data_IF_291667248976
#
_entry.id   IF_291667248976
#
_cell.length_a   1.000
_cell.length_b   1.000
_cell.length_c   1.000
_cell.angle_alpha   90.00
_cell.angle_beta   90.00
_cell.angle_gamma   90.00
#
_symmetry.space_group_name_H-M   'P 1'
#
loop_
_entity.id
_entity.type
_entity.pdbx_description
1 polymer ?
#
# COMPACT_ATOMS: atom_id res chain seq x y z
N UNK A 1 37.31 -19.78 -9.54
CA UNK A 1 35.95 -20.68 -9.99
C UNK A 1 36.23 -21.77 -8.32
N UNK A 2 37.44 -21.88 -7.65
CA UNK A 2 37.11 -22.99 -6.46
C UNK A 2 36.38 -21.93 -5.58
N UNK A 3 36.90 -20.48 -5.60
CA UNK A 3 36.05 -20.07 -4.08
C UNK A 3 34.67 -19.39 -4.47
N UNK A 4 33.79 -19.74 -5.83
CA UNK A 4 32.72 -20.34 -5.95
C UNK A 4 31.94 -18.96 -7.30
N UNK A 5 32.78 -18.39 -7.35
CA UNK A 5 32.51 -17.04 -8.44
C UNK A 5 32.58 -17.54 -10.15
N UNK A 6 31.40 -17.12 -10.28
CA UNK A 6 31.13 -17.19 -12.04
C UNK A 6 32.23 -16.84 -12.84
N UNK A 7 32.84 -17.25 -14.05
CA UNK A 7 33.99 -16.59 -14.79
C UNK A 7 33.29 -15.05 -15.15
N UNK A 8 32.11 -14.62 -15.62
CA UNK A 8 31.70 -13.40 -15.56
C UNK A 8 31.95 -12.16 -14.40
N UNK A 9 32.52 -13.10 -13.22
CA UNK A 9 32.28 -12.44 -11.70
C UNK A 9 33.77 -12.05 -11.81
N UNK A 10 34.31 -13.07 -11.80
CA UNK A 10 36.45 -12.99 -11.33
C UNK A 10 37.08 -12.67 -12.59
N UNK A 11 36.39 -12.90 -13.58
CA UNK A 11 37.27 -12.09 -15.02
C UNK A 11 37.91 -11.07 -15.03
N UNK A 12 36.70 -9.70 -14.85
CA UNK A 12 37.84 -8.61 -14.35
C UNK A 12 38.49 -8.39 -13.20
N UNK A 13 38.59 -9.30 -12.17
CA UNK A 13 39.03 -9.18 -11.15
C UNK A 13 40.73 -9.64 -11.28
N UNK A 14 40.72 -10.45 -12.14
CA UNK A 14 42.20 -11.41 -12.22
C UNK A 14 43.13 -10.43 -12.73
N UNK A 15 44.73 -10.77 -12.13
CA UNK A 15 45.83 -9.98 -12.06
C UNK A 15 46.47 -10.28 -13.47
N UNK A 16 46.55 -8.79 -14.80
CA UNK A 16 46.91 -8.92 -15.82
C UNK A 16 48.27 -9.77 -16.46
N UNK A 17 48.97 -10.07 -14.95
CA UNK A 17 50.48 -10.32 -15.27
C UNK A 17 50.50 -11.24 -14.81
N UNK A 18 49.97 -12.29 -14.17
CA UNK A 18 50.11 -13.82 -13.26
C UNK A 18 49.53 -14.97 -14.15
N UNK A 19 49.94 -15.93 -14.13
CA UNK A 19 49.87 -17.44 -14.91
C UNK A 19 48.57 -17.98 -13.80
N UNK A 20 49.20 -17.91 -12.25
CA UNK A 20 48.27 -18.75 -11.39
C UNK A 20 47.79 -17.52 -10.42
N UNK A 21 47.17 -17.96 -9.79
CA UNK A 21 46.95 -16.97 -8.39
C UNK A 21 47.34 -16.87 -7.20
N UNK A 22 47.84 -18.57 -6.93
CA UNK A 22 49.09 -19.15 -6.63
C UNK A 22 50.49 -18.55 -6.47
N UNK A 23 50.51 -17.88 -7.49
CA UNK A 23 51.71 -17.13 -8.11
C UNK A 23 51.85 -15.72 -6.59
N UNK A 24 50.39 -15.67 -6.33
CA UNK A 24 50.32 -14.24 -5.43
C UNK A 24 50.82 -14.44 -4.13
N UNK A 25 52.10 -14.57 -3.64
CA UNK A 25 52.00 -14.80 -1.80
C UNK A 25 51.38 -13.90 -0.70
N UNK A 26 50.83 -12.57 -1.21
CA UNK A 26 49.86 -11.56 -0.69
C UNK A 26 48.62 -12.50 -0.60
N UNK A 27 48.30 -12.80 -1.92
CA UNK A 27 46.24 -13.09 -1.73
C UNK A 27 46.19 -14.36 -1.57
N UNK A 28 47.75 -15.88 -1.47
CA UNK A 28 47.35 -16.64 -0.71
C UNK A 28 47.32 -16.54 0.84
N UNK A 29 48.48 -16.23 1.10
CA UNK A 29 48.40 -15.39 2.81
C UNK A 29 46.61 -15.60 3.15
N UNK A 30 46.35 -14.15 2.56
CA UNK A 30 45.37 -13.24 3.15
C UNK A 30 44.27 -14.49 3.10
N UNK A 31 43.91 -15.49 1.67
CA UNK A 31 43.11 -16.72 1.75
C UNK A 31 43.23 -17.60 2.66
N UNK A 32 44.54 -17.85 3.41
CA UNK A 32 44.75 -18.74 4.20
C UNK A 32 44.20 -18.40 5.59
N UNK A 33 44.81 -17.29 5.87
CA UNK A 33 44.16 -16.11 7.19
C UNK A 33 42.99 -16.45 6.75
N UNK A 34 41.68 -16.52 5.80
CA UNK A 34 40.46 -16.55 5.88
C UNK A 34 39.49 -17.76 6.25
N UNK A 35 40.30 -18.67 5.58
CA UNK A 35 39.76 -19.96 5.78
C UNK A 35 40.15 -20.38 7.27
N UNK A 36 41.91 -20.37 7.68
CA UNK A 36 42.02 -20.65 8.93
C UNK A 36 41.01 -20.03 9.97
N UNK A 37 40.42 -18.69 9.65
CA UNK A 37 39.73 -18.03 10.52
C UNK A 37 37.98 -18.45 10.88
N UNK A 38 37.84 -19.73 9.89
CA UNK A 38 36.91 -20.49 9.46
C UNK A 38 35.46 -20.11 8.51
N UNK A 39 36.02 -19.09 7.58
CA UNK A 39 35.31 -18.79 6.62
C UNK A 39 35.19 -20.00 5.54
N UNK A 40 33.77 -20.04 4.80
CA UNK A 40 33.59 -20.83 3.75
C UNK A 40 34.02 -19.99 2.90
N UNK A 41 34.89 -20.99 2.16
CA UNK A 41 35.55 -20.66 0.35
C UNK A 41 34.36 -19.76 -0.64
N UNK A 42 33.17 -20.14 -0.40
CA UNK A 42 32.00 -19.65 -1.54
C UNK A 42 32.16 -18.01 -0.40
N UNK A 43 31.89 -17.61 0.42
CA UNK A 43 31.99 -16.37 1.43
C UNK A 43 33.44 -15.50 1.10
N UNK A 44 34.37 -16.36 1.14
CA UNK A 44 35.91 -15.68 0.48
C UNK A 44 35.80 -15.34 -0.94
N UNK A 45 34.94 -16.09 -1.81
CA UNK A 45 35.16 -15.28 -3.16
C UNK A 45 34.05 -14.27 -2.84
N UNK A 46 33.26 -14.04 -2.31
CA UNK A 46 32.43 -13.01 -2.15
C UNK A 46 33.16 -11.48 -1.12
N UNK A 47 33.85 -11.76 -0.67
CA UNK A 47 34.88 -10.95 -0.13
C UNK A 47 36.12 -10.63 -0.99
N UNK A 48 36.39 -11.13 -1.90
CA UNK A 48 36.95 -11.46 -3.06
C UNK A 48 36.94 -10.48 -4.01
N UNK A 49 35.43 -10.57 -4.36
CA UNK A 49 34.73 -9.39 -5.01
C UNK A 49 34.31 -8.27 -4.73
N UNK A 50 34.17 -8.23 -3.79
CA UNK A 50 33.45 -7.15 -2.72
C UNK A 50 34.14 -6.15 -2.12
N UNK A 51 35.98 -6.77 -1.86
CA UNK A 51 36.73 -5.89 -0.99
C UNK A 51 37.98 -6.82 -1.14
N UNK A 52 38.90 -6.25 -2.75
CA UNK A 52 40.08 -7.01 -3.15
C UNK A 52 40.91 -6.49 -2.35
N UNK A 53 40.88 -5.38 -2.00
CA UNK A 53 41.87 -5.20 -0.95
C UNK A 53 42.56 -5.68 0.25
N UNK A 54 41.35 -6.44 0.57
CA UNK A 54 42.12 -8.02 1.62
C UNK A 54 43.02 -8.29 1.14
N UNK A 55 43.08 -8.87 -0.38
CA UNK A 55 43.81 -9.85 -0.23
C UNK A 55 45.31 -9.56 -0.62
N UNK A 56 45.52 -8.19 -0.51
CA UNK A 56 46.57 -6.98 -1.32
C UNK A 56 47.18 -7.23 0.15
N UNK A 57 46.81 -7.28 1.50
CA UNK A 57 47.56 -6.23 3.01
C UNK A 57 48.82 -7.36 3.28
N UNK A 58 49.63 -6.79 3.75
CA UNK A 58 50.69 -7.64 4.31
C UNK A 58 50.54 -8.15 5.36
N UNK A 59 51.71 -9.26 5.72
CA UNK A 59 51.77 -9.70 6.48
C UNK A 59 51.50 -9.37 7.67
N UNK A 60 50.03 -10.20 8.55
CA UNK A 60 49.57 -10.07 9.41
C UNK A 60 48.18 -9.08 9.69
N UNK A 61 48.26 -8.11 9.11
CA UNK A 61 46.83 -7.03 8.54
C UNK A 61 45.69 -7.35 9.00
N UNK A 62 45.52 -8.56 8.16
CA UNK A 62 43.94 -8.99 7.73
C UNK A 62 43.53 -9.65 9.32
N UNK A 63 44.61 -10.42 9.86
CA UNK A 63 44.30 -11.18 11.34
C UNK A 63 44.24 -9.92 12.11
N UNK A 64 44.89 -9.08 12.61
CA UNK A 64 44.88 -8.00 13.26
C UNK A 64 43.69 -7.25 13.51
N UNK A 65 42.58 -6.81 12.15
CA UNK A 65 41.51 -6.73 11.83
C UNK A 65 40.84 -7.50 12.15
N UNK A 66 40.88 -8.72 11.98
CA UNK A 66 40.07 -9.79 12.93
C UNK A 66 39.85 -10.12 14.17
N UNK A 67 41.01 -9.70 14.71
CA UNK A 67 41.36 -9.40 16.09
C UNK A 67 40.68 -8.17 16.72
N UNK A 68 40.70 -7.45 15.94
CA UNK A 68 39.79 -6.02 16.59
C UNK A 68 38.35 -6.00 16.59
N UNK A 69 37.39 -7.16 15.99
CA UNK A 69 36.30 -6.98 16.03
C UNK A 69 36.16 -8.01 17.23
N UNK A 70 36.99 -9.30 17.82
CA UNK A 70 37.04 -10.15 19.10
C UNK A 70 37.61 -8.61 19.99
N UNK A 71 38.39 -8.39 20.26
CA UNK A 71 38.19 -6.70 20.80
C UNK A 71 37.46 -5.99 21.22
N UNK A 72 36.44 -6.01 20.15
CA UNK A 72 34.86 -5.41 20.25
C UNK A 72 34.18 -6.05 21.22
N UNK A 73 34.03 -7.41 21.07
CA UNK A 73 33.43 -8.68 22.51
C UNK A 73 32.51 -9.54 21.06
N UNK A 74 33.14 -9.62 19.95
CA UNK A 74 32.29 -10.18 19.19
C UNK A 74 32.87 -11.61 19.08
N UNK A 75 31.68 -12.56 19.05
CA UNK A 75 31.91 -13.97 18.90
C UNK A 75 32.93 -14.29 17.56
N UNK A 76 33.72 -15.77 17.32
CA UNK A 76 34.30 -15.74 15.94
C UNK A 76 33.01 -16.20 15.07
N UNK A 77 32.03 -16.60 15.47
CA UNK A 77 30.89 -17.16 14.63
C UNK A 77 29.78 -15.71 14.12
N UNK A 78 29.76 -14.79 15.05
CA UNK A 78 29.22 -13.60 14.79
C UNK A 78 30.07 -12.70 13.65
N UNK A 79 31.72 -12.22 13.99
CA UNK A 79 32.79 -11.98 13.15
C UNK A 79 32.58 -12.41 11.34
N UNK A 80 32.42 -13.85 11.21
CA UNK A 80 32.36 -14.77 10.01
C UNK A 80 30.95 -14.26 9.36
N UNK A 81 29.75 -13.87 10.34
CA UNK A 81 28.60 -13.61 9.32
C UNK A 81 28.79 -12.17 8.94
N UNK A 82 29.40 -11.11 10.08
CA UNK A 82 29.22 -10.00 9.54
C UNK A 82 30.35 -9.25 8.53
N UNK A 83 31.76 -10.40 8.74
CA UNK A 83 32.64 -9.64 7.53
C UNK A 83 31.99 -10.69 6.12
N UNK A 84 31.23 -11.63 6.26
CA UNK A 84 30.74 -12.18 4.97
C UNK A 84 30.00 -11.33 4.19
N UNK A 85 28.67 -10.62 4.97
CA UNK A 85 27.76 -9.93 4.17
C UNK A 85 27.76 -8.42 4.19
N UNK A 86 29.62 -7.89 4.93
CA UNK A 86 30.14 -6.47 5.08
C UNK A 86 31.46 -6.48 4.77
N UNK A 87 32.36 -7.30 3.47
CA UNK A 87 33.30 -7.26 3.21
C UNK A 87 34.23 -6.21 2.94
N UNK A 88 32.97 -4.95 3.27
CA UNK A 88 34.33 -3.26 3.02
C UNK A 88 34.42 -3.32 4.87
N UNK A 89 34.29 -3.89 5.41
CA UNK A 89 34.32 -3.79 6.85
C UNK A 89 35.83 -3.87 6.91
N UNK A 90 36.17 -4.92 6.13
CA UNK A 90 37.94 -5.36 6.51
C UNK A 90 38.72 -4.10 5.84
N UNK A 91 38.02 -3.46 5.09
CA UNK A 91 39.15 -1.82 4.30
C UNK A 91 39.08 -1.22 5.38
N UNK A 92 40.41 -0.36 5.40
CA UNK A 92 40.54 0.71 5.89
C UNK A 92 40.55 0.97 7.07
N UNK A 93 40.40 2.14 7.69
CA UNK A 93 40.47 1.99 8.92
C UNK A 93 38.77 2.52 9.76
N UNK A 94 37.89 2.25 9.19
CA UNK A 94 36.79 3.35 9.45
C UNK A 94 35.83 2.10 10.11
N UNK A 95 36.23 0.93 11.21
CA UNK A 95 35.22 0.01 11.73
C UNK A 95 34.39 0.97 12.73
N UNK A 96 34.82 2.22 12.79
CA UNK A 96 33.93 3.22 13.59
C UNK A 96 32.73 3.36 13.59
N UNK A 97 32.23 3.04 12.27
CA UNK A 97 30.68 3.65 12.03
C UNK A 97 30.00 1.72 12.63
N UNK A 98 30.33 0.94 12.11
CA UNK A 98 30.04 -0.77 12.73
C UNK A 98 30.17 -0.45 14.09
N UNK A 99 31.14 -0.27 15.02
CA UNK A 99 31.16 -0.11 16.61
C UNK A 99 30.17 0.60 17.79
N UNK A 100 30.06 2.03 16.68
CA UNK A 100 29.21 2.51 16.99
C UNK A 100 27.29 2.68 16.96
N UNK A 101 27.60 1.80 15.92
CA UNK A 101 26.17 0.67 15.81
C UNK A 101 26.24 -0.34 16.82
N UNK A 102 27.29 -1.05 17.50
CA UNK A 102 27.20 -1.71 18.42
C UNK A 102 27.09 -1.76 19.89
N UNK A 103 27.77 -0.37 20.12
CA UNK A 103 27.92 0.45 21.19
C UNK A 103 26.01 0.72 21.59
N UNK A 104 25.42 1.19 20.58
CA UNK A 104 23.89 1.83 20.49
C UNK A 104 23.22 0.73 20.91
N UNK A 105 23.23 -0.34 20.20
CA UNK A 105 22.65 -1.22 20.14
C UNK A 105 22.95 -2.63 21.74
N UNK A 106 24.04 -2.30 22.39
CA UNK A 106 23.99 -2.78 23.34
C UNK A 106 23.59 -1.97 24.68
N UNK A 107 24.00 -0.26 24.72
CA UNK A 107 23.36 0.41 25.58
C UNK A 107 21.48 0.80 25.22
N UNK A 108 20.94 -0.59 24.31
CA UNK A 108 19.17 -0.45 24.02
C UNK A 108 19.49 -1.88 24.61
N UNK A 109 20.52 -2.62 25.57
CA UNK A 109 19.89 -3.80 25.81
C UNK A 109 19.93 -5.15 25.35
N UNK A 110 20.26 -4.43 23.78
CA UNK A 110 20.71 -5.56 22.74
C UNK A 110 22.19 -6.44 22.66
N UNK A 111 22.11 -7.68 23.23
CA UNK A 111 23.16 -8.77 23.39
C UNK A 111 24.10 -8.52 21.73
N UNK A 112 25.32 -8.57 21.56
CA UNK A 112 26.16 -8.95 20.46
C UNK A 112 25.73 -10.16 19.43
N UNK A 113 25.38 -11.28 20.73
CA UNK A 113 25.02 -12.48 19.98
C UNK A 113 23.41 -12.92 19.35
N UNK A 114 22.59 -11.65 19.32
CA UNK A 114 21.20 -11.25 19.12
C UNK A 114 21.39 -11.06 17.21
N UNK A 115 22.41 -10.10 17.30
CA UNK A 115 22.77 -9.51 16.21
C UNK A 115 23.36 -10.82 14.95
N UNK A 116 23.83 -11.81 15.15
CA UNK A 116 24.10 -12.95 14.65
C UNK A 116 23.12 -13.73 14.34
N UNK A 117 22.14 -13.78 14.76
CA UNK A 117 20.43 -14.22 14.32
C UNK A 117 20.14 -13.80 13.54
N UNK A 118 20.01 -12.68 13.29
CA UNK A 118 19.19 -11.56 12.33
C UNK A 118 20.08 -11.45 10.77
N UNK A 119 21.45 -11.57 11.03
CA UNK A 119 22.17 -11.43 9.51
C UNK A 119 21.95 -12.70 8.59
N UNK A 120 21.87 -12.00 7.23
CA UNK A 120 21.71 -13.16 6.36
C UNK A 120 22.96 -13.17 5.74
N UNK A 121 24.01 -13.83 5.63
CA UNK A 121 25.43 -13.84 4.76
C UNK A 121 24.98 -13.47 3.26
N UNK A 122 24.07 -13.98 2.64
CA UNK A 122 23.80 -13.52 1.03
C UNK A 122 23.51 -12.07 0.91
N UNK A 123 23.32 -11.25 1.89
CA UNK A 123 22.92 -9.92 1.56
C UNK A 123 23.87 -9.03 2.11
N UNK A 124 23.57 -7.41 2.02
CA UNK A 124 24.94 -6.61 2.05
C UNK A 124 24.34 -5.77 2.87
N UNK A 125 25.41 -5.45 4.11
CA UNK A 125 24.44 -4.20 5.14
C UNK A 125 25.76 -2.91 4.81
N UNK A 126 24.19 -1.73 4.39
CA UNK A 126 24.94 -0.67 4.98
C UNK A 126 24.98 -0.20 6.83
N UNK A 127 25.73 -0.28 7.52
CA UNK A 127 25.64 0.09 8.66
C UNK A 127 25.98 2.10 8.71
N UNK A 128 26.54 2.38 7.74
CA UNK A 128 26.06 3.88 8.64
C UNK A 128 24.49 4.19 7.65
N UNK A 129 23.47 3.86 7.19
CA UNK A 129 22.17 3.75 7.17
C UNK A 129 22.08 3.33 8.67
N UNK A 130 21.89 1.63 9.08
CA UNK A 130 21.63 1.71 9.82
C UNK A 130 22.02 2.39 11.31
N UNK A 131 23.31 2.81 11.48
CA UNK A 131 23.70 3.94 12.52
C UNK A 131 22.74 5.01 12.46
N UNK A 132 22.87 5.87 11.12
CA UNK A 132 21.54 6.39 10.74
C UNK A 132 20.02 7.01 11.63
N UNK A 133 20.01 5.10 11.11
CA UNK A 133 18.13 4.65 11.63
C UNK A 133 17.94 4.73 13.02
N UNK A 134 19.18 4.01 13.74
CA UNK A 134 18.98 4.34 15.28
C UNK A 134 19.15 5.58 15.66
N UNK A 135 20.00 6.63 15.01
CA UNK A 135 19.92 7.92 16.13
C UNK A 135 18.14 8.81 15.57
N UNK A 136 18.00 8.34 14.34
CA UNK A 136 16.93 8.70 13.74
C UNK A 136 15.41 8.73 14.70
N UNK A 137 15.53 7.28 15.03
CA UNK A 137 14.30 6.59 16.26
C UNK A 137 14.62 7.35 17.54
N UNK A 138 15.98 7.11 18.11
CA UNK A 138 16.58 7.86 19.60
C UNK A 138 15.77 9.79 19.22
N UNK A 139 15.86 10.14 18.29
CA UNK A 139 15.42 11.42 18.45
C UNK A 139 14.16 11.50 18.01
N UNK A 140 13.40 10.72 17.27
CA UNK A 140 11.81 10.62 17.41
C UNK A 140 11.43 10.29 18.96
N UNK A 141 12.23 10.27 19.92
CA UNK A 141 11.28 10.22 21.41
C UNK A 141 11.78 8.53 21.91
N UNK A 142 12.28 7.61 21.21
CA UNK A 142 12.39 6.41 21.61
C UNK A 142 13.54 6.07 22.84
N UNK A 143 12.91 5.96 23.76
CA UNK A 143 14.01 5.76 25.29
C UNK A 143 14.82 4.26 24.45
N UNK A 144 16.10 4.31 25.33
CA UNK A 144 16.60 3.31 25.33
C UNK A 144 16.35 1.52 25.39
N UNK A 145 15.53 1.79 26.11
CA UNK A 145 14.80 0.36 26.81
C UNK A 145 13.86 -0.08 25.71
N UNK A 146 12.94 1.15 25.27
CA UNK A 146 11.49 1.03 23.91
C UNK A 146 12.93 0.86 22.54
N UNK A 147 13.61 1.66 22.41
CA UNK A 147 14.35 1.07 21.26
C UNK A 147 14.82 -0.22 21.00
N UNK A 148 15.25 -0.64 22.13
CA UNK A 148 15.71 -2.35 22.22
C UNK A 148 14.48 -2.89 22.00
N UNK A 149 13.52 -3.10 22.88
CA UNK A 149 12.35 -3.54 23.01
C UNK A 149 11.81 -3.76 20.54
N UNK A 150 11.21 -3.00 20.63
CA UNK A 150 11.37 -2.37 18.86
C UNK A 150 12.20 -3.19 18.38
N UNK A 151 13.28 -3.19 18.62
CA UNK A 151 14.20 -3.78 17.56
C UNK A 151 13.92 -5.63 17.97
N UNK A 152 13.84 -5.86 18.88
CA UNK A 152 13.82 -7.19 19.21
C UNK A 152 12.70 -7.78 18.55
N UNK A 153 11.62 -7.07 18.51
CA UNK A 153 10.15 -7.56 17.86
C UNK A 153 10.51 -7.16 16.77
N UNK A 154 10.96 -6.37 15.83
CA UNK A 154 11.02 -5.98 14.38
C UNK A 154 12.45 -5.55 14.28
N UNK A 155 13.31 -6.98 13.76
CA UNK A 155 14.71 -6.92 13.44
C UNK A 155 15.03 -6.06 12.24
N UNK A 156 14.17 -6.22 11.01
CA UNK A 156 13.93 -5.81 9.67
C UNK A 156 13.57 -4.73 10.09
N UNK A 157 13.46 -3.88 10.93
CA UNK A 157 13.54 -2.92 10.87
C UNK A 157 14.66 -1.22 10.28
N UNK A 158 15.77 -2.66 11.18
CA UNK A 158 16.96 -2.47 10.67
C UNK A 158 18.22 -3.06 9.82
N UNK A 159 17.65 -4.41 9.61
CA UNK A 159 18.80 -5.17 8.99
C UNK A 159 17.78 -5.19 7.15
N UNK A 160 16.82 -5.12 7.60
CA UNK A 160 15.79 -5.33 5.84
C UNK A 160 16.05 -4.28 5.23
N UNK A 161 16.94 -4.44 3.90
CA UNK A 161 17.54 -3.35 2.76
C UNK A 161 18.22 -1.83 3.39
N UNK A 162 18.66 -2.63 4.63
CA UNK A 162 19.88 -1.53 5.44
C UNK A 162 19.15 -0.48 6.58
N UNK A 163 17.76 -1.25 6.54
CA UNK A 163 17.28 0.15 7.02
C UNK A 163 16.60 0.86 6.28
N UNK A 164 16.34 0.56 5.17
CA UNK A 164 15.73 1.68 3.80
C UNK A 164 14.59 1.60 4.03
N UNK A 165 13.87 0.56 3.92
CA UNK A 165 12.16 0.33 3.86
C UNK A 165 11.63 0.84 5.18
N UNK A 166 12.49 1.64 6.42
CA UNK A 166 12.16 1.84 7.42
C UNK A 166 12.11 3.52 7.31
N UNK A 167 13.13 3.62 6.53
CA UNK A 167 13.55 5.55 5.67
C UNK A 167 12.34 5.73 4.98
N UNK A 168 12.02 5.25 4.10
CA UNK A 168 10.83 5.06 3.31
C UNK A 168 9.52 5.66 4.08
N UNK A 169 9.31 4.59 4.79
CA UNK A 169 8.23 4.46 5.88
C UNK A 169 7.78 5.70 6.52
N UNK A 170 9.21 5.94 6.93
CA UNK A 170 9.26 7.42 7.99
C UNK A 170 8.58 8.99 6.60
N UNK A 171 9.69 8.57 5.51
CA UNK A 171 9.25 9.79 4.86
C UNK A 171 8.07 10.06 4.27
N UNK A 172 7.26 8.58 3.97
CA UNK A 172 6.16 8.62 3.30
C UNK A 172 5.05 9.21 4.74
N UNK A 173 5.45 8.81 5.73
CA UNK A 173 4.46 9.09 6.75
C UNK A 173 4.33 10.73 7.07
N UNK A 174 6.07 11.52 7.07
CA UNK A 174 6.09 12.63 6.86
C UNK A 174 5.01 13.58 5.98
N UNK A 175 5.56 12.69 4.68
CA UNK A 175 4.89 13.59 3.66
C UNK A 175 3.29 13.64 3.61
N UNK A 176 2.53 12.84 4.25
CA UNK A 176 1.27 12.91 4.62
C UNK A 176 1.00 13.58 6.24
N UNK A 177 2.02 14.19 6.56
CA UNK A 177 1.72 14.91 7.83
C UNK A 177 1.46 14.14 8.96
N UNK A 178 2.30 13.39 8.92
CA UNK A 178 1.97 12.60 10.07
C UNK A 178 3.01 12.91 11.37
N UNK A 179 2.98 13.44 12.93
CA UNK A 179 3.91 14.19 14.01
C UNK A 179 4.72 12.92 14.07
N UNK A 180 5.83 13.68 14.78
CA UNK A 180 6.70 12.29 14.66
C UNK A 180 6.62 12.11 16.19
N UNK A 181 5.40 12.24 17.03
CA UNK A 181 4.53 11.52 18.01
C UNK A 181 3.60 10.71 17.56
N UNK A 182 3.26 10.83 16.20
CA UNK A 182 2.25 9.60 15.32
C UNK A 182 2.65 8.85 15.31
N UNK A 183 4.30 8.90 14.50
CA UNK A 183 5.07 7.81 14.24
C UNK A 183 5.75 7.37 15.38
N UNK A 184 6.00 7.80 16.81
CA UNK A 184 6.38 7.47 17.50
C UNK A 184 5.51 6.35 17.93
N UNK A 185 4.71 6.73 18.80
CA UNK A 185 3.24 5.71 18.70
C UNK A 185 2.94 4.30 17.77
N UNK A 186 2.99 4.78 16.81
CA UNK A 186 2.99 3.89 15.96
C UNK A 186 4.01 2.52 15.88
N UNK A 187 5.26 3.12 15.90
CA UNK A 187 6.67 2.34 15.85
C UNK A 187 6.46 1.17 17.06
N UNK A 188 6.13 1.99 18.46
CA UNK A 188 6.04 0.98 19.21
C UNK A 188 4.87 0.48 19.76
N UNK A 189 3.97 0.49 18.33
CA UNK A 189 2.91 -0.34 18.50
C UNK A 189 3.01 -1.50 17.11
N UNK A 190 4.32 -1.13 16.17
CA UNK A 190 4.14 -2.04 14.91
C UNK A 190 3.81 -3.09 15.03
N UNK A 191 2.97 -3.36 14.29
CA UNK A 191 2.03 -4.87 13.36
C UNK A 191 2.89 -6.46 13.46
N UNK A 192 3.12 -7.26 13.77
CA UNK A 192 3.57 -8.59 13.50
C UNK A 192 3.54 -8.72 12.05
N UNK A 193 4.27 -7.72 11.50
CA UNK A 193 4.53 -8.44 9.91
C UNK A 193 6.01 -7.68 9.69
N UNK A 194 6.79 -8.19 8.31
CA UNK A 194 7.64 -8.43 8.05
C UNK A 194 7.59 -6.70 7.27
N UNK A 195 8.55 -6.38 8.03
CA UNK A 195 8.43 -4.51 7.42
C UNK A 195 8.43 -4.36 5.95
N UNK A 196 9.06 -5.04 5.18
CA UNK A 196 9.22 -4.80 3.40
C UNK A 196 7.56 -5.33 3.15
N UNK A 197 7.30 -6.11 4.23
CA UNK A 197 5.62 -6.54 3.48
C UNK A 197 4.82 -5.38 3.93
N UNK A 198 5.18 -4.87 5.12
CA UNK A 198 3.92 -3.64 5.67
C UNK A 198 4.54 -2.27 4.57
N UNK A 199 5.51 -2.08 4.34
CA UNK A 199 5.98 -0.95 3.31
C UNK A 199 5.37 -1.21 1.72
N UNK A 200 4.99 -2.52 1.09
CA UNK A 200 4.50 -3.10 0.00
C UNK A 200 2.81 -2.64 0.19
N UNK A 201 2.39 -3.12 1.77
CA UNK A 201 1.26 -3.30 1.36
C UNK A 201 0.60 -1.63 1.61
N UNK A 202 1.35 -0.98 2.35
CA UNK A 202 0.89 0.50 2.61
C UNK A 202 0.81 1.21 1.33
N UNK A 203 1.77 0.86 0.44
CA UNK A 203 1.97 1.35 -1.00
C UNK A 203 0.71 0.59 -1.66
N UNK A 204 0.78 -0.35 -1.74
CA UNK A 204 -0.88 -0.98 -2.39
C UNK A 204 -2.25 -0.46 -1.85
N UNK A 205 -2.35 -0.69 -0.94
CA UNK A 205 -3.44 0.14 -0.11
C UNK A 205 -3.60 1.87 -0.51
N UNK A 206 -2.53 2.94 -0.80
CA UNK A 206 -2.51 3.89 -1.67
C UNK A 206 -2.50 3.87 -2.69
N UNK A 207 -2.07 2.83 -3.66
CA UNK A 207 -2.77 2.95 -4.69
C UNK A 207 -3.90 2.17 -5.21
N UNK A 208 -4.76 1.23 -4.17
CA UNK A 208 -5.83 1.22 -3.89
C UNK A 208 -7.13 2.60 -3.87
N UNK A 209 -6.64 3.21 -3.01
CA UNK A 209 -7.71 4.52 -2.33
C UNK A 209 -7.47 5.10 -3.77
N UNK A 210 -6.37 5.50 -4.84
CA UNK A 210 -6.42 6.70 -6.07
C UNK A 210 -7.32 5.69 -7.10
N UNK A 211 -6.77 4.19 -7.43
CA UNK A 211 -7.98 3.28 -8.68
C UNK A 211 -9.62 3.53 -7.83
N UNK A 212 -9.66 3.67 -6.62
CA UNK A 212 -11.06 4.16 -6.18
C UNK A 212 -12.20 5.21 -6.63
N UNK A 213 -10.87 6.06 -6.59
CA UNK A 213 -11.27 7.94 -7.07
C UNK A 213 -11.98 8.33 -6.05
N UNK A 214 -10.92 8.26 -5.19
CA UNK A 214 -11.21 8.75 -3.49
C UNK A 214 -10.18 10.43 -3.88
N UNK A 215 -10.89 11.71 -3.05
CA UNK A 215 -9.89 12.83 -2.81
C UNK A 215 -9.14 12.95 -2.25
N UNK A 216 -7.97 13.47 -2.80
CA UNK A 216 -6.63 13.43 -2.40
C UNK A 216 -6.64 14.03 -1.05
N UNK A 217 -7.74 14.93 -0.24
CA UNK A 217 -7.51 15.40 1.17
C UNK A 217 -8.34 13.95 1.97
N UNK A 218 -8.92 13.25 1.22
CA UNK A 218 -9.53 11.81 1.99
C UNK A 218 -8.33 10.82 2.30
N UNK A 219 -7.49 10.90 1.04
CA UNK A 219 -6.73 9.82 0.94
C UNK A 219 -5.53 10.51 2.16
N UNK A 220 -5.26 11.34 2.26
CA UNK A 220 -4.36 12.10 3.05
C UNK A 220 -4.63 11.95 4.82
N UNK A 221 -5.91 11.97 4.88
CA UNK A 221 -6.81 11.62 6.25
C UNK A 221 -6.62 10.33 6.41
N UNK A 222 -6.68 9.35 5.96
CA UNK A 222 -6.78 7.88 5.98
C UNK A 222 -5.23 7.42 6.01
N UNK A 223 -4.47 7.98 5.38
CA UNK A 223 -2.85 7.66 5.71
C UNK A 223 -2.66 8.34 6.74
N UNK A 224 -2.75 9.23 7.40
CA UNK A 224 -2.43 9.74 8.37
C UNK A 224 -2.86 9.36 9.42
N UNK A 225 -4.44 8.95 9.65
CA UNK A 225 -4.95 8.37 10.98
C UNK A 225 -4.79 6.81 10.73
N UNK A 226 -4.62 6.18 9.72
CA UNK A 226 -4.35 4.63 9.93
C UNK A 226 -3.83 4.03 9.07
N UNK A 227 -1.96 4.16 9.51
CA UNK A 227 -1.13 3.79 9.04
C UNK A 227 -0.87 2.23 8.84
N UNK A 228 -0.78 1.86 10.65
CA UNK A 228 -1.05 0.85 10.76
C UNK A 228 -1.76 -0.31 9.95
N UNK A 229 -3.29 0.01 9.83
CA UNK A 229 -4.21 -0.95 9.04
C UNK A 229 -3.50 -0.94 7.96
N UNK A 230 -3.53 0.59 6.96
CA UNK A 230 -2.72 -0.30 5.60
C UNK A 230 -1.84 -0.86 5.25
N UNK A 231 -0.98 -0.66 6.25
CA UNK A 231 0.25 -1.81 6.08
C UNK A 231 0.11 -2.85 6.60
N UNK A 232 -0.66 -3.15 7.35
CA UNK A 232 -1.38 -4.56 7.63
C UNK A 232 -2.62 -5.34 6.66
N UNK A 233 -2.95 -4.63 5.38
CA UNK A 233 -3.97 -4.97 4.63
C UNK A 233 -3.37 -5.39 3.19
N UNK A 234 -2.76 -6.52 3.13
CA UNK A 234 -2.60 -7.39 1.89
C UNK A 234 -4.34 -7.51 0.95
N UNK A 235 -4.95 -6.23 0.15
CA UNK A 235 -6.30 -6.31 0.12
C UNK A 235 -5.79 -7.07 -1.66
N UNK A 236 -6.84 -7.66 -1.43
CA UNK A 236 -7.43 -7.88 -3.52
C UNK A 236 -7.82 -6.82 -4.36
N UNK A 237 -7.26 -7.27 -5.65
CA UNK A 237 -7.20 -5.89 -7.01
C UNK A 237 -8.84 -5.52 -6.80
N UNK A 238 -8.86 -4.33 -7.55
CA UNK A 238 -9.94 -3.53 -7.11
C UNK A 238 -11.07 -4.06 -8.03
N UNK A 239 -10.85 -4.45 -9.36
CA UNK A 239 -11.99 -5.15 -10.18
C UNK A 239 -12.34 -6.46 -9.49
N UNK A 240 -11.58 -7.10 -8.75
CA UNK A 240 -12.04 -8.52 -8.18
C UNK A 240 -12.99 -8.10 -7.06
N UNK A 241 -12.39 -6.75 -6.19
CA UNK A 241 -13.62 -6.30 -5.35
C UNK A 241 -14.58 -5.93 -5.34
N UNK A 242 -14.88 -4.99 -7.05
CA UNK A 242 -16.05 -4.79 -7.35
C UNK A 242 -16.73 -5.43 -7.95
N UNK A 243 -16.44 -6.77 -8.24
CA UNK A 243 -17.16 -7.67 -8.51
C UNK A 243 -17.81 -8.81 -7.23
N UNK A 244 -16.70 -8.73 -6.43
CA UNK A 244 -16.71 -9.88 -5.56
C UNK A 244 -18.21 -9.15 -4.29
N UNK A 245 -17.93 -7.54 -4.11
CA UNK A 245 -19.00 -6.76 -3.40
C UNK A 245 -20.37 -6.79 -4.17
N UNK A 246 -20.63 -6.70 -5.38
CA UNK A 246 -21.14 -6.13 -6.56
C UNK A 246 -21.77 -4.57 -6.60
N UNK A 247 -20.46 -3.50 -6.58
CA UNK A 247 -21.06 -2.42 -6.15
C UNK A 247 -20.24 -1.79 -7.11
N UNK A 248 -20.51 -0.54 -7.29
CA UNK A 248 -19.26 0.52 -7.99
C UNK A 248 -18.15 1.04 -7.52
N UNK A 249 -17.42 2.17 -7.64
CA UNK A 249 -15.86 2.81 -7.47
C UNK A 249 -16.66 3.67 -6.28
N UNK A 250 -17.56 4.56 -6.57
CA UNK A 250 -18.19 5.87 -5.84
C UNK A 250 -18.95 5.10 -4.66
N UNK A 251 -19.50 3.89 -4.18
CA UNK A 251 -20.12 3.36 -3.53
C UNK A 251 -19.08 2.86 -2.01
N UNK A 252 -18.21 2.48 -2.97
CA UNK A 252 -17.29 1.78 -2.30
C UNK A 252 -16.03 2.81 -1.48
N UNK A 253 -15.70 3.86 -2.16
CA UNK A 253 -15.15 4.93 -1.87
C UNK A 253 -15.77 5.96 -0.77
N UNK A 254 -17.15 6.11 -0.50
CA UNK A 254 -18.16 6.16 0.60
C UNK A 254 -17.78 5.61 1.88
N UNK A 255 -17.82 4.20 1.55
CA UNK A 255 -17.91 2.82 2.67
C UNK A 255 -16.39 2.72 3.46
N UNK A 256 -15.81 2.96 2.49
CA UNK A 256 -14.23 2.98 3.13
C UNK A 256 -13.62 4.37 3.75
N UNK A 257 -14.40 5.86 3.46
CA UNK A 257 -14.51 7.14 3.94
C UNK A 257 -15.09 7.02 5.30
N UNK A 258 -16.35 6.51 5.61
CA UNK A 258 -17.05 6.23 6.49
C UNK A 258 -16.35 5.59 7.35
N UNK A 259 -15.69 4.18 6.98
CA UNK A 259 -14.88 3.63 7.92
C UNK A 259 -14.00 2.83 7.02
N UNK A 260 -12.69 3.09 7.26
CA UNK A 260 -11.46 2.55 7.47
C UNK A 260 -11.13 1.18 7.42
N UNK A 261 -11.83 0.78 8.71
CA UNK A 261 -11.28 -0.62 9.08
C UNK A 261 -11.93 -1.70 8.23
N UNK A 262 -12.94 -1.59 7.48
CA UNK A 262 -13.65 -2.82 6.36
C UNK A 262 -12.99 -3.20 5.80
N UNK A 263 -11.43 -2.17 5.29
CA UNK A 263 -10.44 -2.88 4.29
C UNK A 263 -9.71 -4.01 5.08
N UNK A 264 -10.04 -4.45 6.28
CA UNK A 264 -9.34 -5.44 6.80
C UNK A 264 -10.31 -7.09 6.23
N UNK A 265 -11.99 -6.53 5.52
CA UNK A 265 -12.20 -7.67 5.73
C UNK A 265 -12.07 -7.85 4.19
N UNK A 266 -11.54 -6.77 3.18
CA UNK A 266 -11.27 -7.35 1.67
C UNK A 266 -9.77 -7.59 1.55
N UNK A 267 -8.94 -8.14 2.36
CA UNK A 267 -7.29 -9.16 2.23
C UNK A 267 -7.70 -10.09 0.96
N UNK A 268 -6.36 -10.93 1.27
CA UNK A 268 -6.32 -12.12 0.13
C UNK A 268 -6.77 -12.85 1.29
N UNK A 269 -7.37 -14.05 0.46
CA UNK A 269 -7.68 -15.40 1.28
C UNK A 269 -8.85 -15.05 1.68
N UNK A 270 -9.65 -13.89 2.43
CA UNK A 270 -11.07 -14.01 3.11
C UNK A 270 -11.88 -13.96 1.80
N UNK A 271 -13.21 -14.68 2.12
CA UNK A 271 -13.92 -14.35 1.45
C UNK A 271 -14.57 -13.31 1.34
N UNK A 272 -14.94 -12.51 0.40
CA UNK A 272 -16.12 -11.31 0.65
C UNK A 272 -17.41 -11.46 0.03
N UNK A 273 -18.41 -11.13 0.92
CA UNK A 273 -20.03 -11.42 1.01
C UNK A 273 -19.87 -10.10 0.11
N UNK A 274 -20.95 -9.78 -0.72
CA UNK A 274 -21.84 -8.77 -1.71
C UNK A 274 -22.46 -8.08 -0.28
N UNK A 275 -22.07 -6.61 -0.83
CA UNK A 275 -22.49 -5.78 -0.14
C UNK A 275 -24.34 -5.38 0.01
N UNK A 276 -25.13 -4.89 0.62
CA UNK A 276 -26.89 -4.92 0.57
C UNK A 276 -26.75 -4.29 -0.62
N UNK A 277 -27.43 -4.20 -1.71
CA UNK A 277 -27.87 -3.92 -2.94
C UNK A 277 -28.54 -2.44 -1.87
N UNK A 278 -27.91 -1.62 -2.58
CA UNK A 278 -28.26 0.02 -2.37
C UNK A 278 -30.17 0.00 -3.47
N UNK A 279 -30.25 -0.99 -4.01
CA UNK A 279 -31.65 -1.50 -5.14
C UNK A 279 -32.72 -1.28 -3.29
N UNK A 280 -32.95 -1.73 -2.32
CA UNK A 280 -33.56 -1.66 -1.54
C UNK A 280 -34.07 -0.31 -1.79
N UNK A 281 -33.35 1.00 -1.52
CA UNK A 281 -33.59 1.75 -1.62
C UNK A 281 -34.45 2.50 -2.64
N UNK A 282 -33.85 2.42 -3.99
CA UNK A 282 -34.95 2.58 -5.50
C UNK A 282 -35.89 1.96 -5.65
N UNK A 283 -36.15 0.41 -5.00
CA UNK A 283 -37.16 -0.07 -5.69
C UNK A 283 -38.35 0.41 -4.11
N UNK A 284 -37.89 0.82 -3.49
CA UNK A 284 -38.57 1.59 -2.20
C UNK A 284 -39.31 2.80 -2.68
N UNK A 285 -38.24 3.72 -3.16
CA UNK A 285 -38.22 5.43 -3.75
C UNK A 285 -39.52 4.70 -5.06
N UNK A 286 -39.26 3.87 -5.49
CA UNK A 286 -40.22 3.44 -7.09
C UNK A 286 -41.62 2.98 -6.80
N UNK A 287 -41.49 1.97 -5.47
CA UNK A 287 -42.96 1.92 -5.05
C UNK A 287 -43.48 3.01 -3.97
N UNK A 288 -43.08 4.11 -4.19
CA UNK A 288 -43.46 5.54 -2.90
C UNK A 288 -43.82 6.15 -3.86
N UNK A 289 -43.02 6.47 -5.27
CA UNK A 289 -43.68 7.03 -6.28
C UNK A 289 -44.86 6.65 -7.01
N UNK A 290 -45.26 5.62 -7.03
CA UNK A 290 -46.54 4.85 -7.90
C UNK A 290 -47.35 4.69 -6.62
N UNK A 291 -47.00 4.40 -5.04
CA UNK A 291 -48.20 4.67 -4.28
C UNK A 291 -48.68 6.30 -4.29
N UNK A 292 -47.77 7.48 -4.57
CA UNK A 292 -47.73 8.91 -4.30
C UNK A 292 -48.73 9.57 -5.95
N UNK A 293 -48.37 8.53 -6.77
CA UNK A 293 -49.94 8.47 -7.54
C UNK A 293 -50.76 7.81 -7.89
N UNK A 294 -50.98 6.90 -6.61
CA UNK A 294 -52.11 6.66 -6.31
C UNK A 294 -52.36 5.19 -6.40
N UNK A 295 -51.14 4.54 -7.16
CA UNK A 295 -51.30 3.02 -7.27
C UNK A 295 -51.98 2.34 -6.08
N UNK A 296 -52.34 0.96 -5.83
CA UNK A 296 -52.69 0.19 -4.73
C UNK A 296 -51.31 -1.05 -4.29
N UNK A 297 -51.07 -0.80 -3.24
CA UNK A 297 -49.85 -1.82 -2.79
C UNK A 297 -49.96 -2.87 -2.79
N UNK A 298 -49.19 -3.83 -3.46
CA UNK A 298 -49.51 -4.98 -3.69
C UNK A 298 -50.05 -5.31 -4.69
N UNK A 299 -51.07 -5.15 -5.58
CA UNK A 299 -52.16 -5.19 -6.70
C UNK A 299 -51.79 -5.57 -8.03
N UNK A 300 -52.02 -5.75 -8.62
CA UNK A 300 -51.89 -6.44 -9.99
C UNK A 300 -51.40 -5.44 -10.58
N UNK A 301 -52.38 -4.41 -10.65
CA UNK A 301 -51.64 -2.90 -11.37
C UNK A 301 -50.90 -2.64 -10.76
N UNK A 302 -50.09 -2.27 -9.80
CA UNK A 302 -48.52 -2.15 -9.00
C UNK A 302 -47.80 -2.41 -9.95
N UNK A 303 -47.99 -4.03 -10.06
CA UNK A 303 -46.89 -5.24 -10.64
C UNK A 303 -47.13 -4.47 -11.81
N UNK A 304 -47.90 -4.42 -12.75
CA UNK A 304 -47.77 -3.94 -13.99
C UNK A 304 -47.18 -2.91 -14.12
N UNK A 305 -47.53 -1.56 -13.53
CA UNK A 305 -46.93 -0.42 -13.19
C UNK A 305 -45.07 -0.29 -13.24
N UNK A 306 -44.74 -1.33 -12.08
CA UNK A 306 -43.22 -1.52 -11.75
C UNK A 306 -42.31 -1.97 -12.99
N UNK A 307 -42.84 -2.76 -14.12
CA UNK A 307 -42.81 -2.88 -15.33
C UNK A 307 -42.33 -2.02 -16.21
N UNK A 308 -43.45 -1.03 -16.15
CA UNK A 308 -43.58 -0.14 -17.43
C UNK A 308 -43.28 0.96 -17.12
N UNK A 309 -42.77 1.82 -16.03
CA UNK A 309 -42.14 2.38 -15.55
C UNK A 309 -40.25 2.47 -15.65
N UNK A 310 -39.80 3.44 -16.75
CA UNK A 310 -38.52 3.16 -16.31
C UNK A 310 -37.53 4.18 -15.89
N UNK A 311 -36.72 3.63 -14.76
CA UNK A 311 -35.70 4.33 -14.28
C UNK A 311 -36.08 4.11 -12.57
N UNK A 312 -35.16 4.88 -11.70
CA UNK A 312 -35.03 5.04 -10.36
C UNK A 312 -36.47 5.75 -10.01
N UNK A 313 -36.81 5.59 -8.48
CA UNK A 313 -37.87 6.39 -8.22
C UNK A 313 -37.52 7.96 -7.84
N UNK A 314 -36.33 8.39 -7.48
CA UNK A 314 -35.80 9.80 -7.84
C UNK A 314 -35.79 10.45 -9.10
N UNK A 315 -35.52 9.53 -9.96
CA UNK A 315 -35.57 9.82 -11.35
C UNK A 315 -37.05 10.22 -11.73
N UNK A 316 -37.43 9.29 -11.35
CA UNK A 316 -39.25 9.25 -12.08
C UNK A 316 -39.94 10.35 -11.37
N UNK A 317 -39.71 10.88 -10.29
CA UNK A 317 -40.02 11.89 -9.21
C UNK A 317 -39.51 13.39 -10.46
N UNK A 318 -38.57 13.35 -10.60
CA UNK A 318 -37.47 14.43 -10.75
C UNK A 318 -38.35 14.88 -12.49
N UNK A 319 -38.77 13.48 -13.64
CA UNK A 319 -39.44 13.96 -14.41
C UNK A 319 -41.06 14.54 -14.42
N UNK A 320 -41.45 13.97 -13.39
CA UNK A 320 -43.13 14.34 -13.11
C UNK A 320 -43.02 15.41 -12.82
N UNK A 321 -42.10 15.93 -11.84
CA UNK A 321 -41.72 17.25 -11.37
C UNK A 321 -41.59 18.63 -12.70
N UNK A 322 -41.48 18.02 -13.76
CA UNK A 322 -40.91 18.55 -14.69
C UNK A 322 -42.36 19.30 -15.61
N UNK A 323 -43.13 18.33 -15.38
CA UNK A 323 -44.32 18.60 -15.99
C UNK A 323 -45.09 19.52 -15.42
N UNK A 324 -44.49 19.51 -13.65
CA UNK A 324 -45.85 20.15 -12.41
C UNK A 324 -45.32 21.55 -12.74
N UNK A 325 -43.56 22.06 -12.67
CA UNK A 325 -43.22 23.03 -12.77
C UNK A 325 -42.94 23.54 -14.37
N UNK A 326 -43.97 23.18 -15.62
CA UNK A 326 -44.18 23.64 -16.91
C UNK A 326 -45.24 24.45 -16.54
N UNK A 327 -46.58 23.79 -15.48
CA UNK A 327 -47.36 24.91 -14.44
C UNK A 327 -48.58 24.11 -15.17
N UNK A 328 -48.53 22.81 -15.22
CA UNK A 328 -49.59 21.69 -15.48
C UNK A 328 -49.95 21.37 -13.65
N UNK A 329 -51.42 21.55 -13.12
CA UNK A 329 -52.10 20.37 -12.02
C UNK A 329 -51.03 19.11 -11.52
N UNK A 330 -50.96 19.02 -10.91
CA UNK A 330 -50.49 17.67 -10.39
C UNK A 330 -51.15 16.48 -10.28
N UNK A 331 -52.44 16.85 -9.87
CA UNK A 331 -53.71 15.48 -10.46
C UNK A 331 -53.60 15.50 -12.04
N UNK A 332 -54.05 16.08 -12.89
CA UNK A 332 -53.67 15.86 -14.28
C UNK A 332 -52.46 15.47 -14.65
N UNK A 333 -51.03 15.37 -14.28
CA UNK A 333 -49.89 15.28 -14.19
C UNK A 333 -49.79 13.95 -14.09
N UNK A 334 -50.73 13.60 -12.68
CA UNK A 334 -51.10 12.45 -12.48
C UNK A 334 -51.59 11.05 -13.11
N UNK A 335 -52.57 11.83 -13.69
CA UNK A 335 -53.79 11.07 -14.27
C UNK A 335 -52.87 10.80 -15.85
N UNK A 336 -51.98 11.56 -16.29
CA UNK A 336 -51.55 11.62 -17.60
C UNK A 336 -50.72 10.63 -17.42
N UNK A 337 -49.81 10.32 -16.32
CA UNK A 337 -48.44 10.09 -16.27
C UNK A 337 -49.24 8.14 -16.13
N UNK A 338 -50.32 8.04 -15.44
CA UNK A 338 -50.67 6.60 -15.46
C UNK A 338 -51.58 6.08 -16.59
N UNK A 339 -52.05 6.49 -17.50
CA UNK A 339 -52.22 6.90 -19.12
C UNK A 339 -51.34 6.17 -20.22
N UNK A 340 -50.34 7.43 -19.68
CA UNK A 340 -48.98 7.17 -20.49
C UNK A 340 -47.80 7.10 -19.83
N UNK A 341 -47.51 6.11 -19.27
CA UNK A 341 -46.19 6.00 -18.50
C UNK A 341 -44.82 6.56 -19.31
N UNK A 342 -44.95 6.10 -20.53
CA UNK A 342 -43.80 6.16 -21.26
C UNK A 342 -43.21 7.51 -21.28
N UNK A 343 -43.89 8.67 -21.09
CA UNK A 343 -43.69 10.00 -20.85
C UNK A 343 -42.60 9.94 -19.78
N UNK A 344 -42.37 9.23 -18.74
CA UNK A 344 -41.25 9.82 -18.16
C UNK A 344 -40.32 8.44 -18.97
N UNK A 345 -39.95 8.06 -19.92
CA UNK A 345 -39.00 7.76 -20.69
C UNK A 345 -37.97 7.94 -21.02
N UNK A 346 -38.51 9.72 -21.11
CA UNK A 346 -37.67 10.42 -21.72
C UNK A 346 -36.10 11.28 -20.77
N UNK A 347 -35.38 11.62 -21.07
CA UNK A 347 -34.29 12.48 -19.51
C UNK A 347 -35.33 14.03 -19.69
N UNK A 348 -34.93 14.30 -18.65
CA UNK A 348 -35.49 15.57 -18.28
C UNK A 348 -35.33 17.13 -19.11
N UNK A 349 -34.06 17.26 -19.92
CA UNK A 349 -33.63 17.94 -20.83
C UNK A 349 -34.49 17.96 -21.87
N UNK A 350 -34.70 16.35 -22.42
CA UNK A 350 -35.50 16.48 -23.43
C UNK A 350 -37.50 16.87 -23.45
N UNK A 351 -37.88 16.47 -21.59
CA UNK A 351 -39.11 16.69 -21.90
C UNK A 351 -39.23 17.89 -21.64
N UNK A 352 -37.70 18.91 -21.00
CA UNK A 352 -38.18 20.47 -21.34
C UNK A 352 -38.17 20.98 -22.70
N UNK A 353 -37.24 20.37 -23.24
CA UNK A 353 -37.31 21.23 -24.86
C UNK A 353 -38.60 20.94 -25.07
N UNK A 354 -39.27 19.39 -25.14
CA UNK A 354 -40.46 19.60 -26.01
C UNK A 354 -41.56 20.02 -26.08
N UNK A 355 -41.73 20.27 -24.33
CA UNK A 355 -42.73 21.23 -23.77
C UNK A 355 -42.28 23.04 -24.20
N UNK A 356 -40.89 23.05 -24.25
CA UNK A 356 -40.97 24.67 -24.92
C UNK A 356 -41.47 24.57 -26.28
N UNK A 357 -40.67 23.55 -27.22
CA UNK A 357 -41.49 23.52 -28.70
C UNK A 357 -42.84 23.16 -28.82
N UNK A 358 -43.65 22.79 -28.53
CA UNK A 358 -44.81 23.05 -28.15
C UNK A 358 -45.73 24.23 -27.60
N UNK A 359 -45.17 24.59 -26.80
CA UNK A 359 -45.78 26.16 -25.96
C UNK A 359 -45.69 27.21 -27.17
N UNK A 360 -43.76 27.25 -27.26
CA UNK A 360 -43.48 28.68 -27.51
C UNK A 360 -43.50 28.56 -28.93
N UNK A 361 -43.31 27.39 -29.78
CA UNK A 361 -42.69 27.20 -31.08
C UNK A 361 -43.94 26.70 -32.12
N UNK A 362 -44.81 26.24 -31.32
CA UNK A 362 -46.09 25.61 -31.91
C UNK A 362 -47.75 26.57 -31.35
N UNK A 363 -47.39 27.05 -30.65
CA UNK A 363 -48.56 28.03 -29.63
C UNK A 363 -49.61 27.26 -28.99
N UNK A 364 -49.33 26.04 -28.85
CA UNK A 364 -50.02 24.95 -27.97
C UNK A 364 -50.34 25.70 -26.60
N UNK A 365 -51.84 25.85 -26.67
CA UNK A 365 -51.39 25.66 -24.70
C UNK A 365 -50.97 24.18 -23.91
N UNK A 366 -50.59 24.41 -22.87
CA UNK A 366 -49.76 23.28 -21.78
C UNK A 366 -50.67 22.17 -22.06
N UNK A 367 -51.69 22.52 -21.54
CA UNK A 367 -53.42 21.84 -21.07
C UNK A 367 -53.37 20.67 -22.60
N UNK A 368 -53.01 21.10 -23.47
CA UNK A 368 -52.84 19.89 -25.02
C UNK A 368 -52.18 18.72 -24.54
N UNK A 369 -51.26 18.39 -23.55
CA UNK A 369 -50.39 17.82 -23.02
C UNK A 369 -51.15 16.87 -22.13
N UNK A 370 -51.91 16.96 -21.65
CA UNK A 370 -52.87 16.26 -20.33
C UNK A 370 -53.83 15.60 -21.39
N UNK A 371 -54.33 15.93 -22.63
CA UNK A 371 -55.03 15.22 -23.23
C UNK A 371 -54.46 14.15 -24.53
N UNK A 372 -53.28 14.73 -24.77
CA UNK A 372 -52.15 14.26 -25.66
C UNK A 372 -51.06 13.79 -25.56
N UNK A 373 -50.74 12.84 -24.43
CA UNK A 373 -49.32 12.91 -23.48
C UNK A 373 -48.17 12.17 -24.60
N UNK A 374 -48.42 11.35 -25.68
CA UNK A 374 -48.03 10.26 -26.58
C UNK A 374 -47.01 11.43 -27.19
N UNK A 375 -47.54 12.62 -27.23
CA UNK A 375 -46.66 13.29 -28.17
C UNK A 375 -45.05 13.56 -27.52
N UNK A 376 -44.90 13.47 -25.98
CA UNK A 376 -43.50 13.73 -25.74
C UNK A 376 -43.01 12.74 -26.02
N UNK A 377 -43.29 11.37 -26.54
CA UNK A 377 -42.59 10.16 -26.36
C UNK A 377 -42.22 9.94 -27.83
N UNK A 378 -42.49 10.45 -28.87
CA UNK A 378 -42.06 10.57 -30.53
C UNK A 378 -40.88 11.17 -30.24
N UNK A 379 -40.26 10.52 -31.37
CA UNK A 379 -38.36 10.51 -31.28
C UNK A 379 -38.40 12.29 -32.61
#
# INVERSE_FOLDING_TARGET
ESMGLKSSEYFPLLPRKLMFLNDDQMLLENYHVLCNYGIARVKIGKIYKEAMEVFRYDYGVLRSKLQAFEEMGLNQSTIIKVVSSSPYLLIGDENRVFHEVLKKLKSAGIEYGWIEGHLLEENSYNWSHILELLCLLSKMGCSKEQLGDLICQHPGLLFEGSGNMTFWLIGFLLKFGSTVNDMHSMFLQFPQVQVGKFVCNLRQCFHFLIEVEMEVQDIERIVRSHPSLLGSCSLKKLNSLLANLNTGKKRLCEIINENPQVLKNWVMGLRVKQLPNSRGGSRMMKIKFLLDLGFVKNSDEMNKALKVFRGEGGELQERFDCFVNAGLKQEDVAEMVKQAPQVLNQSKDVIKMKIDFLVNDLGYPLSSLVAFPSYISYT
#
